data_IF_297641109262
#
_entry.id   IF_297641109262
#
_cell.length_a   1.000
_cell.length_b   1.000
_cell.length_c   1.000
_cell.angle_alpha   90.00
_cell.angle_beta   90.00
_cell.angle_gamma   90.00
#
_symmetry.space_group_name_H-M   'P 1'
#
loop_
_entity.id
_entity.type
_entity.pdbx_description
1 polymer ?
#
# COMPACT_ATOMS: atom_id res chain seq x y z
N UNK A 1 -0.22 6.23 -27.96
CA UNK A 1 -1.75 6.01 -27.70
C UNK A 1 -1.94 6.11 -26.35
N UNK A 2 -1.86 4.89 -25.77
CA UNK A 2 -2.39 4.70 -24.19
C UNK A 2 -0.91 4.23 -23.72
N UNK A 3 0.48 4.49 -23.81
CA UNK A 3 1.05 4.36 -23.03
C UNK A 3 1.24 5.91 -23.15
N UNK A 4 1.76 6.69 -23.71
CA UNK A 4 2.03 8.14 -23.90
C UNK A 4 0.95 9.05 -23.40
N UNK A 5 -0.19 8.07 -23.76
CA UNK A 5 -1.75 9.02 -22.63
C UNK A 5 -1.22 8.79 -20.90
N UNK A 6 -1.06 7.46 -20.33
CA UNK A 6 -0.75 7.27 -18.64
C UNK A 6 0.87 8.24 -18.76
N UNK A 7 1.63 8.28 -19.19
CA UNK A 7 3.24 8.91 -19.09
C UNK A 7 2.40 10.55 -18.92
N UNK A 8 1.63 10.95 -19.97
CA UNK A 8 1.23 12.17 -19.69
C UNK A 8 0.27 12.43 -18.53
N UNK A 9 -0.44 11.69 -18.04
CA UNK A 9 -1.45 11.61 -16.91
C UNK A 9 -0.57 11.00 -15.84
N UNK A 10 0.54 10.52 -15.35
CA UNK A 10 1.22 10.37 -14.33
C UNK A 10 1.40 11.37 -13.47
N UNK A 11 1.67 12.33 -14.08
CA UNK A 11 1.77 13.75 -13.19
C UNK A 11 0.58 14.23 -12.67
N UNK A 12 -0.76 14.17 -12.83
CA UNK A 12 -1.82 14.55 -12.90
C UNK A 12 -2.18 13.89 -11.53
N UNK A 13 -2.57 11.95 -11.83
CA UNK A 13 -3.07 11.16 -11.03
C UNK A 13 -2.80 11.49 -9.08
N UNK A 14 -1.27 11.39 -9.70
CA UNK A 14 -0.80 12.23 -8.23
C UNK A 14 -0.66 13.32 -7.45
N UNK A 15 -1.15 14.63 -8.01
CA UNK A 15 -1.50 16.05 -7.51
C UNK A 15 -2.36 16.63 -7.22
N UNK A 16 -3.63 15.99 -8.87
CA UNK A 16 -4.95 16.35 -8.94
C UNK A 16 -6.06 15.95 -8.04
N UNK A 17 -6.44 16.57 -7.65
CA UNK A 17 -7.86 15.77 -6.70
C UNK A 17 -8.99 15.82 -7.62
N UNK A 18 -9.32 16.28 -8.30
CA UNK A 18 -10.66 15.85 -9.44
C UNK A 18 -10.42 15.30 -10.76
N UNK A 19 -10.69 13.76 -11.06
CA UNK A 19 -10.94 13.61 -12.32
C UNK A 19 -12.55 13.83 -12.94
N UNK A 20 -11.99 13.75 -14.11
CA UNK A 20 -13.65 14.23 -15.12
C UNK A 20 -13.70 13.25 -16.01
N UNK A 21 -14.94 12.71 -16.29
CA UNK A 21 -14.91 11.79 -17.66
C UNK A 21 -15.94 12.62 -18.77
N UNK A 22 -15.47 12.78 -19.79
CA UNK A 22 -15.75 13.74 -20.95
C UNK A 22 -16.00 12.50 -22.24
N UNK A 23 -17.38 12.95 -22.67
CA UNK A 23 -17.37 12.63 -24.64
C UNK A 23 -16.67 12.82 -25.22
N UNK A 24 -15.89 13.87 -25.43
CA UNK A 24 -14.82 14.11 -26.54
C UNK A 24 -13.35 14.39 -25.97
N UNK A 25 -12.38 14.07 -27.19
CA UNK A 25 -10.60 13.81 -26.55
C UNK A 25 -10.94 16.01 -26.29
N UNK A 26 -11.15 16.16 -25.27
CA UNK A 26 -10.84 17.69 -25.07
C UNK A 26 -8.77 18.50 -24.93
N UNK A 27 -8.36 17.36 -24.40
CA UNK A 27 -6.90 17.79 -23.94
C UNK A 27 -6.43 16.34 -24.80
N UNK A 28 -4.81 17.31 -24.49
CA UNK A 28 -3.85 15.81 -24.96
C UNK A 28 -3.52 14.93 -23.77
N UNK A 29 -3.61 15.67 -22.62
CA UNK A 29 -3.32 14.85 -21.06
C UNK A 29 -4.57 13.68 -21.27
N UNK A 30 -5.67 13.10 -21.77
CA UNK A 30 -6.90 12.49 -21.60
C UNK A 30 -6.64 11.06 -21.73
N UNK A 31 -7.18 10.13 -20.72
CA UNK A 31 -6.76 9.45 -20.34
C UNK A 31 -7.80 8.50 -21.32
N UNK A 32 -7.55 7.63 -22.21
CA UNK A 32 -8.62 6.78 -23.18
C UNK A 32 -9.38 6.21 -22.01
N UNK A 33 -10.84 6.31 -21.80
CA UNK A 33 -11.67 4.94 -21.13
C UNK A 33 -12.27 3.87 -22.14
N UNK A 34 -13.06 3.08 -21.79
CA UNK A 34 -13.72 2.32 -22.90
C UNK A 34 -15.16 3.25 -22.99
N UNK A 35 -16.20 2.33 -24.23
CA UNK A 35 -17.29 3.51 -24.36
C UNK A 35 -17.30 4.59 -25.24
N UNK A 36 -15.65 5.06 -26.01
CA UNK A 36 -15.19 5.93 -26.72
C UNK A 36 -15.26 7.53 -25.45
N UNK A 37 -14.99 7.56 -24.22
CA UNK A 37 -14.76 8.08 -23.16
C UNK A 37 -13.56 8.58 -22.70
N UNK A 38 -13.33 9.57 -22.19
CA UNK A 38 -11.47 10.21 -21.76
C UNK A 38 -11.48 10.51 -20.24
N UNK A 39 -10.79 10.22 -19.28
CA UNK A 39 -10.78 10.50 -18.54
C UNK A 39 -9.43 11.88 -18.28
N UNK A 40 -10.10 12.87 -18.14
CA UNK A 40 -9.43 14.07 -17.92
C UNK A 40 -9.00 14.49 -16.06
N UNK A 41 -7.78 14.82 -15.32
CA UNK A 41 -7.45 15.79 -14.68
C UNK A 41 -7.91 17.20 -14.63
N UNK A 42 -8.90 17.88 -13.46
CA UNK A 42 -9.06 19.22 -13.30
C UNK A 42 -8.32 19.75 -12.12
N UNK A 43 -8.01 20.94 -12.21
CA UNK A 43 -8.06 21.47 -11.10
C UNK A 43 -9.84 22.03 -10.97
N UNK A 44 -9.61 22.46 -9.70
CA UNK A 44 -11.22 23.07 -9.05
C UNK A 44 -11.94 24.41 -9.83
N UNK A 45 -11.20 25.09 -10.53
CA UNK A 45 -11.30 26.23 -11.27
C UNK A 45 -12.28 25.51 -12.61
N UNK A 46 -10.58 24.93 -13.47
CA UNK A 46 -11.06 24.36 -14.26
C UNK A 46 -12.22 23.37 -14.48
N UNK A 47 -12.83 22.31 -13.33
CA UNK A 47 -13.37 21.63 -13.51
C UNK A 47 -15.08 22.49 -13.08
N UNK A 48 -15.07 23.57 -12.31
CA UNK A 48 -16.34 25.12 -12.37
C UNK A 48 -16.21 25.34 -13.62
N UNK A 49 -15.44 25.61 -14.82
CA UNK A 49 -15.79 26.21 -15.83
C UNK A 49 -16.41 25.07 -17.07
N UNK A 50 -15.82 23.37 -16.86
CA UNK A 50 -16.02 22.73 -17.37
C UNK A 50 -17.35 22.11 -17.26
N UNK A 51 -17.90 22.14 -16.11
CA UNK A 51 -19.63 22.32 -15.41
C UNK A 51 -20.19 22.83 -16.13
N UNK A 52 -19.75 23.91 -16.59
CA UNK A 52 -20.81 25.28 -16.84
C UNK A 52 -20.66 25.97 -18.53
N UNK A 53 -19.76 25.11 -19.24
CA UNK A 53 -19.16 25.49 -20.46
C UNK A 53 -19.02 24.18 -21.59
N UNK A 54 -19.05 23.15 -20.85
CA UNK A 54 -18.05 21.88 -21.80
C UNK A 54 -19.84 20.61 -21.76
N UNK A 55 -20.25 20.91 -22.66
CA UNK A 55 -21.04 20.03 -23.44
C UNK A 55 -21.00 18.59 -23.18
N UNK A 56 -19.46 17.93 -23.46
CA UNK A 56 -19.07 17.19 -23.66
C UNK A 56 -18.74 16.46 -21.88
N UNK A 57 -19.42 17.27 -20.76
CA UNK A 57 -19.22 17.00 -19.62
C UNK A 57 -20.22 15.40 -19.07
N UNK A 58 -19.85 14.44 -18.17
CA UNK A 58 -20.63 13.58 -17.58
C UNK A 58 -20.71 13.73 -16.38
N UNK A 59 -19.69 13.42 -15.91
CA UNK A 59 -19.39 13.54 -14.31
C UNK A 59 -17.78 13.53 -13.79
N UNK A 60 -17.79 13.62 -12.79
CA UNK A 60 -16.39 14.59 -11.70
C UNK A 60 -16.49 13.14 -10.41
N UNK A 61 -14.79 12.85 -10.24
CA UNK A 61 -14.84 12.11 -9.39
C UNK A 61 -13.73 12.97 -8.35
N UNK A 62 -14.40 13.32 -7.04
CA UNK A 62 -13.07 13.69 -5.48
C UNK A 62 -12.15 12.76 -5.13
N UNK A 63 -10.93 12.61 -5.05
CA UNK A 63 -10.01 11.14 -4.69
C UNK A 63 -9.82 12.57 -3.24
N UNK A 64 -9.90 11.49 -2.42
CA UNK A 64 -9.76 11.49 -0.98
C UNK A 64 -9.77 12.81 -0.03
N UNK A 65 -10.46 13.63 -0.46
CA UNK A 65 -11.18 14.23 0.57
C UNK A 65 -13.34 14.25 0.22
N UNK A 66 -13.96 15.47 1.43
CA UNK A 66 -14.91 15.39 1.25
C UNK A 66 -15.86 16.64 0.41
N UNK A 67 -15.83 16.79 -0.90
CA UNK A 67 -16.83 17.78 -1.67
C UNK A 67 -18.22 17.90 -1.32
N UNK A 68 -18.59 18.90 -1.21
CA UNK A 68 -20.12 19.05 -1.68
C UNK A 68 -20.51 20.06 -2.97
N UNK A 69 -20.95 19.94 -3.44
CA UNK A 69 -21.49 20.54 -4.49
C UNK A 69 -22.78 19.96 -5.64
N UNK A 70 -23.33 21.02 -6.54
CA UNK A 70 -24.32 20.56 -7.38
C UNK A 70 -23.46 19.83 -8.65
N UNK A 71 -23.29 18.60 -8.97
CA UNK A 71 -22.66 17.76 -10.09
C UNK A 71 -21.15 17.44 -9.32
N UNK A 72 -20.66 17.46 -7.95
CA UNK A 72 -19.32 16.61 -7.97
C UNK A 72 -20.39 15.15 -7.29
N UNK A 73 -20.05 13.94 -8.57
CA UNK A 73 -21.09 13.13 -8.78
C UNK A 73 -20.74 11.69 -7.48
N UNK A 74 -19.14 11.67 -7.27
CA UNK A 74 -18.69 10.65 -6.49
C UNK A 74 -17.18 10.80 -5.61
N UNK A 75 -17.35 9.88 -4.59
CA UNK A 75 -15.79 10.06 -3.80
C UNK A 75 -15.10 9.04 -4.15
N UNK A 76 -14.35 8.66 -4.30
CA UNK A 76 -13.26 8.20 -4.46
C UNK A 76 -12.07 7.93 -2.71
N UNK A 77 -11.94 6.83 -2.54
CA UNK A 77 -11.02 6.51 -1.48
C UNK A 77 -9.78 5.73 -1.91
N UNK A 78 -8.46 6.69 -2.30
CA UNK A 78 -7.29 5.78 -2.92
C UNK A 78 -6.42 5.32 -1.99
N UNK A 79 -5.63 4.88 -2.07
CA UNK A 79 -3.93 4.53 -0.97
C UNK A 79 -3.45 5.13 -2.43
N UNK A 80 -3.02 6.50 -2.23
CA UNK A 80 -1.92 7.27 -3.06
C UNK A 80 -1.19 8.17 -2.51
N UNK A 81 -1.01 7.66 -1.23
CA UNK A 81 1.01 7.63 -0.46
C UNK A 81 1.87 7.62 -1.45
N UNK A 82 2.47 8.97 -1.80
CA UNK A 82 3.94 9.51 -2.07
C UNK A 82 5.35 9.96 -1.63
N UNK A 83 5.83 9.34 -1.47
CA UNK A 83 7.06 10.21 -0.70
C UNK A 83 8.43 9.28 -1.04
N UNK A 84 8.71 10.35 -2.85
CA UNK A 84 9.25 9.43 -3.10
C UNK A 84 9.58 10.08 -5.06
N UNK A 85 10.27 10.49 -5.72
CA UNK A 85 10.11 10.81 -6.94
C UNK A 85 10.79 9.71 -7.79
N UNK A 86 12.03 9.01 -7.63
CA UNK A 86 12.08 8.00 -8.14
C UNK A 86 12.69 7.09 -7.23
N UNK A 87 13.38 5.53 -8.20
CA UNK A 87 13.45 4.57 -6.82
C UNK A 87 15.03 4.89 -7.17
N UNK A 88 15.82 5.49 -7.60
CA UNK A 88 17.17 6.03 -7.21
C UNK A 88 17.28 6.39 -6.10
N UNK A 89 16.13 7.48 -5.44
CA UNK A 89 15.59 8.44 -4.41
C UNK A 89 15.35 8.45 -3.42
N UNK A 90 14.44 6.62 -3.66
CA UNK A 90 13.92 5.93 -2.43
C UNK A 90 15.31 5.06 -1.86
N UNK A 91 16.03 4.53 -2.68
CA UNK A 91 17.43 3.78 -2.49
C UNK A 91 18.21 4.77 -1.72
N UNK A 92 18.16 5.38 -2.16
CA UNK A 92 19.46 6.75 -1.51
C UNK A 92 18.96 6.92 -0.21
N UNK A 93 17.66 7.17 0.20
CA UNK A 93 17.17 7.41 1.59
C UNK A 93 17.32 6.37 2.28
N UNK A 94 17.54 5.29 1.78
CA UNK A 94 17.83 4.02 2.63
C UNK A 94 19.00 3.90 4.01
N UNK A 95 18.80 3.77 4.78
CA UNK A 95 19.63 3.32 5.81
C UNK A 95 20.18 2.36 5.58
N UNK A 96 21.96 2.68 5.64
CA UNK A 96 22.63 1.58 5.01
C UNK A 96 22.68 1.36 3.41
N UNK A 97 22.43 0.00 3.47
CA UNK A 97 22.27 -0.29 1.72
C UNK A 97 21.96 0.83 1.25
N UNK A 98 22.16 0.83 -0.02
CA UNK A 98 21.83 1.70 -1.07
C UNK A 98 20.38 0.47 -1.86
N UNK A 99 19.30 0.18 -1.55
CA UNK A 99 18.08 -0.45 -2.33
C UNK A 99 16.76 -0.37 -1.62
N UNK A 100 16.22 -0.45 -2.64
CA UNK A 100 14.86 -0.25 -2.34
C UNK A 100 14.37 -1.95 -2.09
N UNK A 101 13.06 -1.49 -1.33
CA UNK A 101 12.42 -3.33 -1.16
C UNK A 101 10.55 -2.64 -1.88
N UNK A 102 10.38 -3.80 -2.00
CA UNK A 102 9.11 -3.60 -2.85
C UNK A 102 8.18 -5.13 -1.40
N UNK A 103 7.12 -4.72 -1.03
CA UNK A 103 6.23 -5.04 -0.19
C UNK A 103 4.92 -5.57 -0.46
N UNK A 104 4.43 -6.87 -1.45
CA UNK A 104 3.58 -7.33 -1.72
C UNK A 104 2.41 -7.71 -0.13
N UNK A 105 1.40 -7.92 0.25
CA UNK A 105 0.65 -8.19 1.24
C UNK A 105 -0.74 -8.53 0.68
N UNK A 106 -1.54 -9.42 1.48
CA UNK A 106 -3.02 -10.31 1.21
C UNK A 106 -3.17 -10.48 2.90
N UNK A 107 -4.35 -10.23 2.83
CA UNK A 107 -5.67 -10.68 3.91
C UNK A 107 -5.88 -12.06 4.10
N UNK A 108 -5.29 -12.79 5.21
CA UNK A 108 -5.77 -14.36 5.40
C UNK A 108 -7.46 -14.77 5.27
N UNK A 109 -7.61 -16.05 4.53
CA UNK A 109 -9.18 -15.64 4.28
C UNK A 109 -10.35 -15.11 4.60
N UNK A 110 -9.67 -14.26 3.69
CA UNK A 110 -10.94 -12.74 3.36
C UNK A 110 -12.59 -13.56 2.96
N UNK A 111 -12.17 -14.57 1.66
CA UNK A 111 -13.11 -15.36 1.24
C UNK A 111 -13.92 -15.88 2.36
N UNK A 112 -13.43 -16.59 3.27
CA UNK A 112 -14.21 -17.44 3.96
C UNK A 112 -14.73 -16.49 4.94
N UNK A 113 -14.23 -15.49 5.63
CA UNK A 113 -14.33 -14.45 6.44
C UNK A 113 -15.90 -13.66 5.85
N UNK A 114 -16.02 -13.15 4.50
CA UNK A 114 -17.16 -13.05 3.60
C UNK A 114 -18.54 -13.89 3.92
N UNK A 115 -18.52 -15.22 3.73
CA UNK A 115 -19.42 -16.58 3.96
C UNK A 115 -19.44 -16.67 5.07
N UNK A 116 -18.70 -17.03 5.76
CA UNK A 116 -18.67 -17.99 7.80
C UNK A 116 -18.64 -17.10 8.47
N UNK A 117 -18.11 -15.50 8.22
CA UNK A 117 -17.31 -14.98 9.39
C UNK A 117 -18.24 -14.58 10.63
N UNK A 118 -19.45 -14.37 10.37
CA UNK A 118 -20.52 -13.95 11.29
C UNK A 118 -21.03 -15.23 11.60
N UNK A 119 -21.26 -16.76 11.10
CA UNK A 119 -21.90 -18.00 11.92
C UNK A 119 -20.95 -17.89 13.34
N UNK A 120 -22.25 -18.35 14.24
CA UNK A 120 -21.37 -18.39 15.20
C UNK A 120 -22.61 -20.17 16.16
N UNK A 121 -21.34 -20.52 16.96
CA UNK A 121 -22.70 -22.00 17.50
C UNK A 121 -23.91 -22.04 18.31
N UNK A 122 -24.33 -20.40 18.92
CA UNK A 122 -25.34 -20.39 19.18
C UNK A 122 -26.30 -19.71 18.83
N UNK A 123 -26.15 -19.11 17.51
CA UNK A 123 -27.15 -18.26 16.59
C UNK A 123 -27.25 -18.81 15.30
N UNK A 124 -25.93 -19.81 15.30
CA UNK A 124 -26.03 -19.94 13.38
C UNK A 124 -26.07 -19.13 12.45
N UNK A 125 -26.59 -18.99 11.51
CA UNK A 125 -26.74 -18.15 10.19
C UNK A 125 -27.08 -17.07 10.63
N UNK A 126 -27.97 -16.75 11.91
CA UNK A 126 -28.62 -15.51 11.78
C UNK A 126 -28.17 -14.64 11.79
N UNK A 127 -26.51 -13.99 11.97
CA UNK A 127 -25.78 -12.66 11.81
C UNK A 127 -25.42 -12.95 10.18
N UNK A 128 -25.22 -13.67 9.15
CA UNK A 128 -24.80 -13.71 8.32
C UNK A 128 -26.20 -13.27 6.86
N UNK A 129 -25.91 -11.83 7.52
CA UNK A 129 -27.18 -10.51 7.03
C UNK A 129 -26.04 -9.56 5.84
N UNK A 130 -26.60 -9.44 4.71
CA UNK A 130 -26.03 -8.80 3.34
C UNK A 130 -25.90 -7.55 4.08
N UNK A 131 -26.30 -6.72 5.52
CA UNK A 131 -25.84 -5.89 5.68
C UNK A 131 -24.55 -5.53 6.52
N UNK A 132 -24.35 -6.68 6.87
CA UNK A 132 -23.25 -6.96 7.85
C UNK A 132 -22.26 -7.26 6.62
N UNK A 133 -22.16 -7.72 5.52
CA UNK A 133 -21.10 -8.37 4.75
C UNK A 133 -21.21 -7.15 4.23
N UNK A 134 -21.89 -6.42 3.64
CA UNK A 134 -21.61 -4.98 3.04
C UNK A 134 -21.01 -4.44 4.19
N UNK A 135 -21.25 -4.32 5.49
CA UNK A 135 -20.90 -3.04 6.46
C UNK A 135 -19.00 -3.84 6.82
N UNK A 136 -19.10 -5.04 6.76
CA UNK A 136 -17.47 -5.60 7.06
C UNK A 136 -16.23 -5.03 5.62
N UNK A 137 -17.25 -5.65 4.63
CA UNK A 137 -16.49 -5.00 3.15
C UNK A 137 -16.09 -3.48 2.60
N UNK A 138 -17.00 -2.80 3.45
CA UNK A 138 -16.74 -0.92 3.39
C UNK A 138 -15.90 -0.76 4.21
N UNK A 139 -15.85 -1.19 5.42
CA UNK A 139 -14.88 -0.79 6.75
C UNK A 139 -13.67 -1.63 6.12
N UNK A 140 -13.19 -2.50 5.40
CA UNK A 140 -11.82 -3.48 5.14
C UNK A 140 -10.84 -2.57 3.81
N UNK A 141 -12.13 -2.33 3.09
CA UNK A 141 -11.62 -1.27 1.91
C UNK A 141 -11.20 0.25 2.60
N UNK A 142 -11.64 1.03 3.03
CA UNK A 142 -11.37 2.10 3.85
C UNK A 142 -9.97 1.77 4.32
N UNK A 143 -9.78 0.66 5.61
CA UNK A 143 -8.51 0.22 6.06
C UNK A 143 -7.47 0.58 4.75
N UNK A 144 -7.61 -0.43 3.48
CA UNK A 144 -6.43 -0.70 2.45
C UNK A 144 -6.84 0.99 1.60
N UNK A 145 -7.65 1.49 1.71
CA UNK A 145 -8.01 2.79 0.64
C UNK A 145 -7.56 4.12 1.41
N UNK A 146 -7.79 4.38 2.56
CA UNK A 146 -7.72 5.63 3.13
C UNK A 146 -6.63 5.47 4.65
N UNK A 147 -6.82 4.21 5.60
CA UNK A 147 -5.75 4.15 6.35
C UNK A 147 -4.77 4.42 5.96
N UNK A 148 -4.59 3.33 5.06
CA UNK A 148 -3.14 2.84 4.82
C UNK A 148 -2.33 4.06 4.87
N UNK A 149 -2.87 4.99 3.81
CA UNK A 149 -2.03 6.42 3.66
C UNK A 149 -1.44 7.14 4.70
N UNK A 150 -2.43 6.99 5.85
CA UNK A 150 -2.39 7.19 7.32
C UNK A 150 -0.87 6.72 8.28
N UNK A 151 -0.94 5.58 7.90
CA UNK A 151 -0.18 4.38 8.29
C UNK A 151 1.01 4.65 7.88
N UNK A 152 1.88 5.25 6.55
CA UNK A 152 3.02 5.17 6.26
C UNK A 152 3.34 7.30 6.63
N UNK A 153 2.37 7.85 6.73
CA UNK A 153 2.83 9.07 6.72
C UNK A 153 3.01 9.47 8.05
N UNK A 154 2.75 8.20 9.07
CA UNK A 154 3.03 8.25 10.54
C UNK A 154 3.67 7.08 10.88
N UNK A 155 4.57 6.90 10.60
CA UNK A 155 5.32 5.54 11.05
C UNK A 155 5.56 5.32 12.36
N UNK A 156 5.28 4.15 12.68
CA UNK A 156 5.76 3.96 14.62
C UNK A 156 6.93 3.16 14.65
N UNK A 157 6.85 2.05 13.97
CA UNK A 157 8.06 1.59 13.95
C UNK A 157 9.16 1.43 12.77
N UNK A 158 10.44 1.54 13.53
CA UNK A 158 11.85 1.85 12.37
C UNK A 158 13.05 1.02 13.23
N UNK A 159 13.70 0.23 12.21
CA UNK A 159 14.57 -0.25 12.51
C UNK A 159 15.76 0.17 13.21
N UNK A 160 16.01 1.45 13.01
CA UNK A 160 16.84 2.51 13.43
C UNK A 160 16.75 3.64 14.83
N UNK A 161 16.39 3.80 15.59
CA UNK A 161 16.53 4.48 16.46
C UNK A 161 16.95 5.86 16.59
N UNK A 162 17.57 5.74 15.21
CA UNK A 162 17.70 7.90 15.42
C UNK A 162 16.70 8.30 14.45
N UNK A 163 16.04 7.50 14.19
CA UNK A 163 15.08 8.07 12.72
C UNK A 163 13.98 9.02 13.75
N UNK A 164 13.80 9.77 12.63
CA UNK A 164 13.02 10.86 13.22
C UNK A 164 11.88 9.79 12.84
N UNK A 165 10.73 10.51 13.83
CA UNK A 165 9.25 9.79 13.50
C UNK A 165 8.64 10.32 12.91
N UNK A 166 8.22 10.15 11.41
CA UNK A 166 7.34 10.34 10.43
C UNK A 166 7.37 10.04 9.49
N UNK A 167 6.96 10.56 8.31
CA UNK A 167 6.93 9.97 6.60
C UNK A 167 7.83 9.36 6.66
N UNK A 168 7.36 7.59 5.94
CA UNK A 168 8.25 7.06 5.55
C UNK A 168 8.47 6.92 3.89
N UNK A 169 9.73 6.84 3.29
CA UNK A 169 10.04 7.13 2.35
C UNK A 169 9.78 6.27 1.59
N UNK A 170 8.18 5.77 0.89
CA UNK A 170 7.33 5.00 0.33
C UNK A 170 6.70 5.69 -0.76
N UNK A 171 6.08 4.85 -2.06
CA UNK A 171 5.21 4.30 -3.02
C UNK A 171 4.02 3.71 -2.98
N UNK A 172 2.79 3.91 -2.21
CA UNK A 172 1.79 2.79 -2.53
C UNK A 172 1.91 3.04 -4.80
N UNK A 173 1.89 2.16 -5.55
CA UNK A 173 1.69 1.52 -6.60
C UNK A 173 0.17 0.85 -6.25
N UNK A 174 -0.58 0.18 -5.70
CA UNK A 174 -1.20 -0.38 -5.70
C UNK A 174 -1.75 -0.56 -3.97
N UNK A 175 -3.29 -0.35 -3.81
CA UNK A 175 -3.82 -0.64 -2.06
C UNK A 175 -5.16 -0.80 -2.81
N UNK A 176 -5.76 -1.83 -2.98
CA UNK A 176 -7.26 -2.26 -2.36
C UNK A 176 -7.57 -3.39 -2.62
N UNK A 177 -8.84 -3.18 -1.90
CA UNK A 177 -9.72 -5.17 -1.35
C UNK A 177 -8.72 -5.63 0.32
N UNK A 178 -8.21 -5.89 -0.18
CA UNK A 178 -6.89 -6.68 0.56
C UNK A 178 -5.61 -6.76 0.27
N UNK A 179 -5.51 -7.10 -0.96
CA UNK A 179 -4.02 -7.12 -2.09
C UNK A 179 -3.40 -5.18 -1.85
N UNK A 180 -2.07 -5.65 -1.41
CA UNK A 180 -1.18 -4.55 -0.97
C UNK A 180 0.24 -4.54 -1.81
N UNK A 181 0.40 -3.10 -2.76
CA UNK A 181 1.56 -3.58 -3.43
C UNK A 181 2.27 -1.95 -3.29
N UNK A 182 3.41 -1.81 -2.24
CA UNK A 182 4.42 -0.61 -2.08
C UNK A 182 5.55 -1.15 -2.67
N UNK A 183 6.27 -0.11 -3.00
CA UNK A 183 7.97 0.35 -2.66
C UNK A 183 8.17 1.39 -2.05
N UNK A 184 9.28 1.17 -1.57
CA UNK A 184 10.04 2.21 -1.06
C UNK A 184 11.70 1.98 -0.35
N UNK A 185 11.90 3.00 0.38
CA UNK A 185 13.56 2.65 1.11
C UNK A 185 13.13 0.95 1.75
N UNK A 186 14.22 0.41 1.68
CA UNK A 186 14.12 -1.61 2.08
C UNK A 186 13.74 -1.43 3.76
N UNK A 187 14.26 -0.28 4.33
CA UNK A 187 14.25 -0.29 6.03
C UNK A 187 12.72 0.28 6.49
N UNK A 188 12.64 1.50 5.75
CA UNK A 188 10.93 1.91 5.89
C UNK A 188 10.33 0.74 5.57
N UNK A 189 10.19 0.28 4.11
CA UNK A 189 9.25 -0.71 4.23
C UNK A 189 8.97 -2.17 4.98
N UNK A 190 10.08 -2.39 5.64
CA UNK A 190 9.97 -3.59 7.07
C UNK A 190 9.35 -3.13 8.28
N UNK A 191 9.80 -1.76 8.13
CA UNK A 191 8.92 -1.00 9.21
C UNK A 191 7.33 -0.49 9.31
N UNK A 192 7.16 -0.60 7.86
CA UNK A 192 5.75 -0.05 7.25
C UNK A 192 4.89 -1.31 7.50
N UNK A 193 5.34 -2.72 7.35
CA UNK A 193 5.27 -4.34 7.20
C UNK A 193 4.74 -4.36 8.63
N UNK A 194 5.56 -3.85 9.77
CA UNK A 194 5.23 -3.92 11.09
C UNK A 194 3.99 -3.51 11.42
N UNK A 195 3.98 -2.12 10.98
CA UNK A 195 2.93 -0.84 11.44
C UNK A 195 1.71 -1.88 10.36
N UNK A 196 1.57 -1.95 9.92
CA UNK A 196 0.22 -2.67 8.64
C UNK A 196 -0.03 -3.75 9.32
N UNK A 197 0.96 -4.53 9.64
CA UNK A 197 0.50 -5.41 11.17
C UNK A 197 -0.46 -5.74 12.20
N UNK A 198 0.22 -4.94 12.86
CA UNK A 198 0.08 -4.22 14.21
C UNK A 198 -1.57 -3.57 13.40
N UNK A 199 -1.44 -2.77 12.83
CA UNK A 199 -2.59 -1.81 12.89
C UNK A 199 -3.74 -2.65 12.32
N UNK A 200 -3.56 -3.38 11.12
CA UNK A 200 -4.96 -4.43 10.68
C UNK A 200 -5.23 -4.91 11.97
N UNK A 201 -4.19 -6.01 12.80
CA UNK A 201 -4.76 -6.98 13.81
C UNK A 201 -5.49 -6.12 15.44
N UNK A 202 -5.30 -4.80 15.27
CA UNK A 202 -6.07 -3.60 16.03
C UNK A 202 -7.27 -2.89 15.49
N UNK A 203 -7.13 -3.24 14.03
CA UNK A 203 -8.39 -2.84 13.51
C UNK A 203 -9.71 -3.83 13.05
N UNK A 204 -8.98 -5.06 12.95
CA UNK A 204 -9.81 -6.14 13.30
C UNK A 204 -9.81 -6.82 14.70
N UNK A 205 -9.70 -6.63 15.52
CA UNK A 205 -9.78 -7.35 17.23
C UNK A 205 -8.81 -8.48 16.85
N UNK A 206 -8.06 -8.72 16.35
CA UNK A 206 -7.27 -10.04 16.65
C UNK A 206 -8.38 -10.98 15.41
N UNK A 207 -9.00 -10.62 14.81
CA UNK A 207 -9.52 -11.56 14.05
C UNK A 207 -9.66 -11.95 12.35
N UNK A 208 -8.70 -10.76 11.60
CA UNK A 208 -8.49 -11.24 10.57
C UNK A 208 -6.36 -10.88 11.04
N UNK A 209 -5.83 -11.92 9.64
CA UNK A 209 -4.54 -11.84 10.02
C UNK A 209 -3.89 -11.55 8.24
N UNK A 210 -2.75 -11.44 8.10
CA UNK A 210 -2.28 -10.68 6.69
C UNK A 210 -0.58 -11.77 6.57
N UNK A 211 -0.90 -12.24 5.26
CA UNK A 211 0.50 -12.30 4.93
C UNK A 211 1.25 -12.01 4.03
N UNK A 212 2.69 -11.91 4.09
CA UNK A 212 3.47 -10.81 3.15
C UNK A 212 4.72 -11.55 3.19
N UNK A 213 5.31 -10.72 1.34
CA UNK A 213 6.61 -10.82 1.11
C UNK A 213 7.27 -9.96 0.88
N UNK A 214 8.64 -9.80 1.48
CA UNK A 214 8.99 -8.22 0.85
C UNK A 214 10.52 -8.83 0.55
N UNK A 215 10.76 -8.38 -1.11
CA UNK A 215 12.03 -8.41 -1.86
C UNK A 215 12.80 -7.48 -1.91
N UNK A 216 13.88 -7.26 -1.81
CA UNK A 216 15.02 -6.61 -2.04
C UNK A 216 16.05 -6.33 -3.11
N UNK A 217 15.84 -4.98 -3.77
CA UNK A 217 16.19 -4.55 -4.98
C UNK A 217 17.35 -3.28 -5.86
N UNK A 218 17.87 -3.77 -6.29
CA UNK A 218 18.33 -2.31 -6.62
C UNK A 218 17.85 -1.48 -7.70
N UNK A 219 17.86 -0.48 -7.18
CA UNK A 219 16.92 0.64 -7.97
C UNK A 219 16.34 1.03 -9.64
N UNK A 220 17.62 0.20 -10.39
CA UNK A 220 17.40 -0.24 -11.44
C UNK A 220 16.75 -1.18 -12.16
N UNK A 221 16.12 -2.15 -11.25
CA UNK A 221 15.79 -3.54 -11.28
C UNK A 221 14.67 -3.41 -11.87
N UNK A 222 13.52 -4.13 -12.53
CA UNK A 222 12.43 -4.18 -13.66
C UNK A 222 11.26 -4.63 -12.53
N UNK A 223 10.69 -3.41 -12.17
CA UNK A 223 9.16 -3.58 -11.73
C UNK A 223 8.42 -4.53 -12.00
N UNK A 224 7.89 -5.35 -13.30
CA UNK A 224 6.99 -6.45 -13.12
C UNK A 224 7.93 -7.51 -12.64
N UNK A 225 9.27 -7.63 -12.87
CA UNK A 225 10.50 -8.68 -12.12
C UNK A 225 10.19 -8.78 -10.41
N UNK A 226 10.30 -7.72 -9.91
CA UNK A 226 9.61 -7.71 -8.65
C UNK A 226 8.58 -7.74 -8.23
N UNK A 227 7.30 -7.62 -8.94
CA UNK A 227 5.85 -8.37 -8.61
C UNK A 227 6.07 -9.67 -8.70
N UNK A 228 6.34 -10.12 -9.63
CA UNK A 228 6.38 -11.53 -9.36
C UNK A 228 6.91 -12.50 -8.71
N UNK A 229 8.47 -12.14 -8.01
CA UNK A 229 9.31 -12.51 -7.73
C UNK A 229 8.75 -12.75 -6.01
N UNK A 230 7.83 -10.84 -5.84
CA UNK A 230 7.61 -10.87 -4.10
C UNK A 230 6.18 -11.34 -4.03
N UNK A 231 5.54 -11.80 -5.27
CA UNK A 231 4.36 -12.23 -5.42
C UNK A 231 4.55 -14.14 -4.68
N UNK A 232 5.61 -14.59 -5.54
CA UNK A 232 5.63 -15.93 -5.14
C UNK A 232 6.32 -15.79 -3.45
N UNK A 233 6.95 -15.12 -2.88
CA UNK A 233 7.49 -15.23 -1.12
C UNK A 233 5.75 -14.84 -0.44
N UNK A 234 4.93 -13.91 -0.84
CA UNK A 234 3.83 -13.62 -0.43
C UNK A 234 3.12 -15.18 -0.53
N UNK A 235 2.74 -15.70 -1.20
CA UNK A 235 2.59 -17.20 -1.82
C UNK A 235 3.00 -18.03 -1.08
N UNK A 236 4.55 -18.24 -0.69
CA UNK A 236 5.45 -18.66 0.55
C UNK A 236 4.71 -18.40 1.68
N UNK A 237 4.54 -17.44 1.87
CA UNK A 237 3.77 -16.63 3.20
C UNK A 237 2.68 -17.83 3.50
N UNK A 238 1.99 -17.78 2.54
CA UNK A 238 0.21 -17.96 2.59
C UNK A 238 0.29 -19.83 2.53
N UNK A 239 1.24 -20.26 2.27
CA UNK A 239 1.72 -21.64 2.42
C UNK A 239 1.99 -22.60 3.76
N UNK A 240 2.48 -21.01 4.83
CA UNK A 240 2.91 -21.44 6.22
C UNK A 240 1.76 -22.35 6.71
N UNK A 241 2.35 -22.85 7.84
CA UNK A 241 1.05 -23.24 9.06
C UNK A 241 0.11 -22.33 9.71
N UNK A 242 -1.09 -22.49 9.12
CA UNK A 242 -1.89 -21.49 9.99
C UNK A 242 -1.46 -19.89 9.31
N UNK A 243 -1.11 -19.55 8.01
CA UNK A 243 -0.82 -18.39 7.09
C UNK A 243 -0.24 -17.20 8.32
N UNK A 244 -0.38 -16.12 8.32
CA UNK A 244 -0.09 -15.33 9.52
C UNK A 244 1.60 -15.05 9.51
N UNK A 245 2.13 -14.80 8.22
CA UNK A 245 3.67 -15.10 8.03
C UNK A 245 4.13 -13.69 7.34
N UNK A 246 5.44 -14.00 7.11
CA UNK A 246 5.94 -12.74 6.42
C UNK A 246 7.16 -13.66 5.77
N UNK A 247 7.93 -13.72 4.46
CA UNK A 247 8.88 -14.12 3.93
C UNK A 247 9.35 -12.95 3.34
N UNK A 248 10.81 -12.86 4.12
CA UNK A 248 11.83 -11.88 3.63
C UNK A 248 12.77 -12.30 2.59
N UNK A 249 13.22 -11.72 1.53
CA UNK A 249 14.25 -11.61 0.81
C UNK A 249 14.47 -12.81 0.11
N UNK A 250 14.60 -14.22 0.55
CA UNK A 250 14.23 -15.25 0.39
C UNK A 250 13.41 -16.50 0.65
N UNK A 251 13.07 -17.46 0.41
CA UNK A 251 12.12 -18.09 0.65
C UNK A 251 12.37 -19.08 1.95
N UNK A 252 13.64 -18.89 2.24
CA UNK A 252 14.18 -19.56 3.55
C UNK A 252 13.99 -18.67 4.88
N UNK A 253 13.90 -17.46 4.65
CA UNK A 253 13.28 -16.27 5.79
C UNK A 253 11.81 -16.11 5.47
N UNK A 254 11.18 -17.52 6.21
CA UNK A 254 9.99 -17.21 6.50
C UNK A 254 9.52 -17.41 7.80
N UNK A 255 8.76 -16.47 8.14
CA UNK A 255 8.73 -15.74 10.27
C UNK A 255 6.93 -16.30 10.27
N UNK A 256 6.58 -16.44 11.39
CA UNK A 256 5.18 -15.95 11.64
C UNK A 256 5.74 -14.19 12.68
N UNK A 257 4.56 -13.34 12.61
CA UNK A 257 4.90 -11.83 12.71
C UNK A 257 4.85 -11.84 14.20
N UNK A 258 5.10 -12.92 15.10
CA UNK A 258 5.20 -12.35 16.60
C UNK A 258 6.92 -12.88 16.71
N UNK A 259 7.26 -14.17 16.17
CA UNK A 259 8.74 -14.48 15.74
C UNK A 259 9.43 -13.49 15.05
N UNK A 260 9.44 -12.45 14.10
CA UNK A 260 9.84 -11.79 13.71
C UNK A 260 9.65 -10.34 14.39
N UNK A 261 8.89 -9.59 15.25
CA UNK A 261 8.74 -8.91 15.60
C UNK A 261 9.56 -9.27 17.07
N UNK A 262 9.50 -10.17 17.94
CA UNK A 262 9.89 -10.50 18.80
C UNK A 262 11.70 -10.88 19.09
N UNK A 263 11.42 -12.11 18.21
CA UNK A 263 12.64 -12.87 18.40
C UNK A 263 13.84 -12.60 17.22
N UNK A 264 13.38 -12.42 16.34
CA UNK A 264 14.55 -11.85 14.62
C UNK A 264 14.45 -10.29 15.38
N UNK A 265 13.93 -9.08 15.21
CA UNK A 265 13.69 -8.04 15.15
C UNK A 265 14.34 -7.60 16.74
N UNK A 266 13.61 -7.39 17.78
CA UNK A 266 14.16 -7.00 19.04
C UNK A 266 14.79 -7.62 19.85
N UNK A 267 15.30 -9.51 19.32
CA UNK A 267 16.60 -9.74 20.28
C UNK A 267 17.69 -9.64 19.32
N UNK A 268 17.65 -10.97 18.56
CA UNK A 268 19.03 -10.86 17.85
C UNK A 268 19.32 -9.63 16.77
N UNK A 269 18.45 -9.10 16.38
CA UNK A 269 19.07 -8.06 15.54
C UNK A 269 19.99 -6.99 16.28
N UNK A 270 19.01 -6.63 17.69
CA UNK A 270 19.53 -5.38 18.42
C UNK A 270 20.66 -5.97 19.23
N UNK A 271 21.17 -7.25 19.56
CA UNK A 271 22.14 -7.77 20.33
C UNK A 271 23.19 -7.95 19.18
N UNK A 272 23.07 -7.72 17.75
CA UNK A 272 24.18 -7.88 16.88
C UNK A 272 24.67 -6.43 17.06
N UNK A 273 23.62 -5.61 16.58
CA UNK A 273 23.70 -4.37 16.64
C UNK A 273 24.36 -3.73 17.57
N UNK A 274 24.05 -4.08 18.73
CA UNK A 274 24.81 -3.52 20.05
C UNK A 274 26.28 -3.86 19.98
N UNK A 275 26.59 -5.11 20.10
CA UNK A 275 27.71 -5.57 20.24
C UNK A 275 28.84 -4.67 18.71
N UNK A 276 28.40 -4.78 17.28
CA UNK A 276 29.24 -3.55 16.37
C UNK A 276 28.79 -2.67 16.66
N UNK A 277 28.07 -1.49 17.38
CA UNK A 277 28.08 -0.41 17.96
C UNK A 277 29.26 -0.21 19.20
N UNK A 278 29.72 -1.05 19.89
CA UNK A 278 30.02 -1.47 21.24
C UNK A 278 32.06 -1.52 20.60
N UNK A 279 31.73 -2.31 19.44
CA UNK A 279 33.30 -2.75 18.65
C UNK A 279 33.89 -2.09 17.35
N UNK A 280 33.02 -0.44 17.94
CA UNK A 280 33.85 0.55 16.76
C UNK A 280 35.52 0.87 17.01
N UNK A 281 36.11 0.55 18.25
CA UNK A 281 37.87 0.39 18.11
C UNK A 281 38.33 -0.88 17.07
N UNK A 282 37.57 -2.28 17.07
CA UNK A 282 37.91 -2.70 15.93
C UNK A 282 37.83 -3.42 14.51
N UNK A 283 38.28 -2.53 13.74
CA UNK A 283 37.57 -2.04 12.50
C UNK A 283 37.88 -3.31 11.02
N UNK A 284 37.58 -3.09 10.07
CA UNK A 284 37.65 -4.20 8.76
C UNK A 284 38.01 -5.42 8.84
N UNK A 285 38.66 -5.77 10.10
CA UNK A 285 39.04 -7.37 10.11
C UNK A 285 37.92 -7.98 10.35
N UNK A 286 36.71 -8.22 10.40
CA UNK A 286 35.86 -9.06 10.65
C UNK A 286 34.57 -9.20 10.15
N UNK A 287 35.07 -9.27 8.60
CA UNK A 287 33.90 -9.97 7.55
C UNK A 287 34.92 -10.03 6.61
#
# INVERSE_FOLDING_TARGET
QICEGLELFSSSILRDNFFTVIDEKSCEKSLPLPLNRYLAADSRQNLKERMKHDDSYIRCYGKNDMYTGVHVSTKLWVGDYNNGDTFEDLAKASDGIERIAVLRADVDNLGQAFVSGFENDISGDKYVTLSRTASFSRKLSMFFKLHINNILANGEYYLCKDHEKGKRNATIVYSGGDDVFIIGSWDDIIGFSIDLYNSLKKYSQNTLTISAGIGIYPSKFPVSVMAREVGKLEDHSKAAPNKNSITLFNEESCYTWDCLIDNVLREKFELVREFFDASKERGKNFL
#
